data_IF_442486136543
#
_entry.id   IF_442486136543
#
_cell.length_a   1.000
_cell.length_b   1.000
_cell.length_c   1.000
_cell.angle_alpha   90.00
_cell.angle_beta   90.00
_cell.angle_gamma   90.00
#
_symmetry.space_group_name_H-M   'P 1'
#
loop_
_entity.id
_entity.type
_entity.pdbx_description
1 polymer ?
#
# COMPACT_ATOMS: atom_id res chain seq x y z
N UNK A 1 3.77 -11.36 12.53
CA UNK A 1 2.82 -11.22 11.79
C UNK A 1 1.99 -9.97 12.18
N UNK A 2 2.21 -8.86 11.55
CA UNK A 2 1.40 -7.72 12.15
C UNK A 2 -0.16 -7.95 13.02
N UNK A 3 -0.67 -7.56 14.17
CA UNK A 3 -1.29 -7.42 13.96
C UNK A 3 -2.65 -6.48 14.19
N UNK A 4 -1.68 -5.15 13.07
CA UNK A 4 -2.56 -4.05 12.49
C UNK A 4 -3.35 -4.15 11.58
N UNK A 5 -4.61 -3.92 11.84
CA UNK A 5 -5.69 -4.44 10.75
C UNK A 5 -5.61 -3.27 9.44
N UNK A 6 -4.61 -2.19 9.34
CA UNK A 6 -4.37 -1.39 8.06
C UNK A 6 -4.74 0.06 8.32
N UNK A 7 -5.90 0.51 9.30
CA UNK A 7 -6.40 1.43 10.08
C UNK A 7 -5.83 2.59 10.70
N UNK A 8 -5.60 3.55 9.99
CA UNK A 8 -5.36 5.08 10.68
C UNK A 8 -5.80 5.78 11.23
N UNK A 9 -6.74 5.38 12.79
CA UNK A 9 -7.61 6.15 13.13
C UNK A 9 -7.81 7.67 13.74
N UNK A 10 -6.30 8.16 13.38
CA UNK A 10 -5.99 9.62 13.37
C UNK A 10 -6.83 10.33 12.24
N UNK A 11 -6.90 9.63 10.86
CA UNK A 11 -7.62 9.96 10.13
C UNK A 11 -8.59 9.76 9.55
N UNK A 12 -9.95 9.76 10.75
CA UNK A 12 -11.18 9.39 10.20
C UNK A 12 -11.89 11.17 9.23
N UNK A 13 -12.51 10.79 8.10
CA UNK A 13 -13.58 11.47 7.67
C UNK A 13 -14.38 12.09 8.59
N UNK A 14 -14.77 13.14 8.73
CA UNK A 14 -15.64 13.43 9.16
C UNK A 14 -16.94 13.95 7.84
N UNK A 15 -17.36 12.94 7.82
CA UNK A 15 -18.95 13.29 7.18
C UNK A 15 -19.94 12.92 7.97
N UNK A 16 -20.64 14.42 8.01
CA UNK A 16 -21.83 14.69 8.86
C UNK A 16 -22.75 13.55 8.60
N UNK A 17 -22.91 13.22 9.34
CA UNK A 17 -24.09 11.92 9.64
C UNK A 17 -23.88 10.61 9.03
N UNK A 18 -22.41 9.95 8.87
CA UNK A 18 -21.84 8.50 8.84
C UNK A 18 -20.96 8.36 9.53
N UNK A 19 -20.72 7.11 9.81
CA UNK A 19 -19.44 6.59 11.12
C UNK A 19 -17.87 6.58 10.34
N UNK A 20 -17.01 7.47 10.52
CA UNK A 20 -16.13 7.22 10.38
C UNK A 20 -15.29 7.04 8.70
N UNK A 21 -15.42 7.01 8.15
CA UNK A 21 -14.95 7.16 6.60
C UNK A 21 -13.16 7.10 6.93
N UNK A 22 -12.67 5.78 7.06
CA UNK A 22 -11.34 4.99 7.13
C UNK A 22 -10.73 6.14 5.58
N UNK A 23 -9.84 6.77 5.83
CA UNK A 23 -9.00 7.90 4.80
C UNK A 23 -8.13 7.24 4.01
N UNK A 24 -7.03 6.35 4.95
CA UNK A 24 -5.78 5.58 4.49
C UNK A 24 -6.20 4.28 5.01
N UNK A 25 -5.49 3.19 3.80
CA UNK A 25 -5.29 2.03 4.52
C UNK A 25 -3.40 1.42 4.35
N UNK A 26 -3.32 1.00 5.20
CA UNK A 26 -1.65 0.76 4.83
C UNK A 26 -1.51 -0.88 5.36
N UNK A 27 -0.61 -1.49 4.40
CA UNK A 27 -0.58 -3.02 3.93
C UNK A 27 -1.55 -3.92 4.58
N UNK A 28 -2.89 -3.51 4.07
CA UNK A 28 -4.04 -4.55 4.47
C UNK A 28 -5.22 -4.20 3.47
N UNK A 29 -5.43 -5.00 2.43
CA UNK A 29 -6.24 -4.40 1.03
C UNK A 29 -7.25 -5.58 1.18
N UNK A 30 -7.76 -6.35 2.38
CA UNK A 30 -9.02 -7.27 2.22
C UNK A 30 -10.15 -5.93 2.20
N UNK A 31 -11.41 -6.22 1.06
CA UNK A 31 -12.21 -5.48 1.73
C UNK A 31 -13.41 -5.73 3.08
N UNK A 32 -13.36 -5.02 3.31
CA UNK A 32 -13.96 -5.14 4.75
C UNK A 32 -15.61 -5.02 4.40
N UNK A 33 -16.83 -5.35 4.36
CA UNK A 33 -18.58 -4.82 3.99
C UNK A 33 -18.40 -4.22 5.02
N UNK A 34 -18.41 -4.42 6.45
CA UNK A 34 -19.07 -2.83 7.39
C UNK A 34 -18.16 -1.67 7.40
N UNK A 35 -17.22 -1.44 6.62
CA UNK A 35 -16.37 0.03 6.58
C UNK A 35 -16.78 0.65 5.21
N UNK A 36 -16.24 1.67 4.52
CA UNK A 36 -15.96 2.35 3.77
C UNK A 36 -14.76 1.41 3.18
N UNK A 37 -15.05 2.08 1.69
CA UNK A 37 -13.63 1.55 0.92
C UNK A 37 -12.77 2.94 1.39
N UNK A 38 -11.10 2.25 1.26
CA UNK A 38 -10.08 3.68 2.05
C UNK A 38 -10.33 4.54 0.63
N UNK A 39 -9.69 5.77 0.96
CA UNK A 39 -9.34 6.88 -0.33
C UNK A 39 -7.93 6.07 -0.72
N UNK A 40 -7.19 6.30 -0.03
CA UNK A 40 -5.55 6.01 -0.84
C UNK A 40 -5.25 4.87 0.02
N UNK A 41 -4.48 4.08 -0.72
CA UNK A 41 -3.71 2.71 0.10
C UNK A 41 -2.31 2.76 0.28
N UNK A 42 -1.75 2.41 1.25
CA UNK A 42 -0.07 2.14 1.38
C UNK A 42 0.38 1.27 1.44
N UNK A 43 1.61 0.70 0.78
CA UNK A 43 2.83 -0.69 0.83
C UNK A 43 3.74 -0.37 1.38
N UNK A 44 4.46 -0.65 2.51
CA UNK A 44 5.35 -0.69 2.82
C UNK A 44 6.05 -1.26 2.46
N UNK A 45 6.43 -2.49 2.17
CA UNK A 45 7.43 -3.25 1.69
C UNK A 45 6.60 -4.84 0.88
N UNK A 46 7.36 -5.54 0.48
CA UNK A 46 6.47 -6.38 -0.54
C UNK A 46 6.79 -8.05 0.24
N UNK A 47 6.67 -7.96 1.73
CA UNK A 47 6.36 -9.48 2.31
C UNK A 47 4.71 -9.51 2.40
N UNK A 48 4.96 -11.43 2.72
CA UNK A 48 3.30 -11.69 2.30
C UNK A 48 2.22 -11.23 3.12
N UNK A 49 2.82 -11.52 4.26
CA UNK A 49 1.55 -10.93 5.54
C UNK A 49 1.40 -9.30 5.38
N UNK A 50 1.99 -8.47 4.60
CA UNK A 50 1.61 -7.28 4.15
C UNK A 50 1.19 -7.35 3.32
N UNK A 51 0.54 -8.17 1.87
CA UNK A 51 -0.26 -8.32 1.15
C UNK A 51 -1.28 -8.65 0.91
N UNK A 52 -1.73 -8.75 2.38
CA UNK A 52 -3.39 -9.53 2.16
C UNK A 52 -4.37 -8.77 1.39
N UNK A 53 -4.96 -9.68 0.29
CA UNK A 53 -5.82 -8.98 -0.44
C UNK A 53 -5.96 -8.07 -1.26
N UNK A 54 -4.62 -7.82 -1.71
CA UNK A 54 -3.82 -6.94 -2.84
C UNK A 54 -4.30 -8.21 -4.44
N UNK A 55 -4.38 -9.00 -4.15
CA UNK A 55 -4.41 -9.47 -5.76
C UNK A 55 -5.75 -9.37 -6.15
N UNK A 56 -6.97 -9.23 -5.38
CA UNK A 56 -8.28 -8.87 -6.00
C UNK A 56 -8.21 -6.98 -6.04
N UNK A 57 -7.73 -6.08 -5.52
CA UNK A 57 -7.70 -4.66 -5.31
C UNK A 57 -7.71 -4.16 -6.74
N UNK A 58 -8.67 -3.52 -6.68
CA UNK A 58 -8.87 -2.76 -8.22
C UNK A 58 -9.13 -1.09 -8.33
N UNK A 59 -9.11 -0.23 -7.02
CA UNK A 59 -9.01 0.67 -5.93
C UNK A 59 -9.03 0.95 -4.60
N UNK A 60 -8.52 1.55 -4.49
CA UNK A 60 -7.99 2.96 -4.70
C UNK A 60 -6.24 2.71 -5.38
N UNK A 61 -5.63 4.22 -5.51
CA UNK A 61 -3.93 3.97 -5.57
C UNK A 61 -3.48 3.59 -4.63
N UNK A 62 -2.20 2.95 -4.94
CA UNK A 62 -1.39 2.26 -3.77
C UNK A 62 -0.26 3.28 -4.15
N UNK A 63 0.01 3.55 -2.74
CA UNK A 63 1.46 4.72 -3.19
C UNK A 63 2.30 3.33 -1.67
N UNK A 64 3.35 3.95 -2.46
CA UNK A 64 4.72 3.05 -2.16
C UNK A 64 6.21 3.65 -2.16
N UNK A 65 7.38 2.87 -1.91
CA UNK A 65 8.64 3.36 -2.72
C UNK A 65 9.07 2.98 -3.58
N UNK A 66 9.45 3.48 -4.83
CA UNK A 66 10.34 3.21 -6.36
C UNK A 66 10.28 1.71 -6.37
N UNK A 67 11.41 1.08 -5.66
CA UNK A 67 11.88 -0.04 -5.40
C UNK A 67 10.27 -1.34 -5.10
N UNK A 68 9.51 -0.50 -4.33
CA UNK A 68 8.70 -1.56 -3.61
C UNK A 68 7.88 -1.95 -4.78
N UNK A 69 6.65 -0.94 -5.98
CA UNK A 69 6.31 -0.65 -7.02
C UNK A 69 7.33 -2.21 -7.99
N UNK A 70 8.57 -2.02 -8.54
CA UNK A 70 9.11 -2.45 -8.95
C UNK A 70 9.70 -4.08 -8.81
N UNK A 71 9.88 -4.13 -7.57
CA UNK A 71 9.49 -5.54 -6.84
C UNK A 71 8.20 -6.51 -6.95
N UNK A 72 7.40 -5.69 -6.65
CA UNK A 72 5.63 -6.25 -6.74
C UNK A 72 5.19 -6.76 -7.96
N UNK A 73 5.44 -5.62 -8.83
CA UNK A 73 5.06 -6.06 -10.40
C UNK A 73 6.38 -7.21 -11.00
N UNK A 74 7.13 -7.47 -10.79
CA UNK A 74 8.19 -8.80 -11.18
C UNK A 74 7.76 -9.83 -10.18
N UNK A 75 6.83 -9.64 -9.21
CA UNK A 75 6.83 -10.68 -8.38
C UNK A 75 6.37 -12.08 -8.81
N UNK A 76 6.69 -13.39 -9.19
CA UNK A 76 5.92 -14.18 -9.57
C UNK A 76 6.24 -15.60 -8.35
N UNK A 77 4.78 -16.16 -8.54
CA UNK A 77 4.69 -17.11 -7.50
C UNK A 77 5.79 -18.13 -7.82
N UNK A 78 5.96 -18.68 -6.76
CA UNK A 78 6.74 -20.31 -6.71
C UNK A 78 6.79 -21.38 -7.73
N UNK A 79 5.39 -21.69 -7.68
CA UNK A 79 5.28 -22.57 -8.69
C UNK A 79 5.44 -22.41 -10.54
N UNK A 80 4.79 -20.71 -10.44
CA UNK A 80 5.02 -20.22 -11.85
C UNK A 80 6.47 -20.52 -12.49
N UNK A 81 7.24 -20.02 -11.50
CA UNK A 81 8.96 -19.84 -11.80
C UNK A 81 9.89 -21.04 -12.11
N UNK A 82 9.59 -22.44 -11.09
CA UNK A 82 9.67 -23.44 -11.21
C UNK A 82 8.95 -24.09 -12.98
N UNK A 83 7.31 -23.82 -12.98
CA UNK A 83 6.94 -24.07 -14.08
C UNK A 83 7.48 -24.01 -15.27
N UNK A 84 7.64 -22.72 -15.30
CA UNK A 84 8.40 -21.95 -16.83
C UNK A 84 10.06 -22.65 -16.69
N UNK A 85 10.62 -22.69 -16.02
CA UNK A 85 11.77 -23.68 -15.92
C UNK A 85 12.02 -25.05 -16.46
N UNK A 86 11.00 -25.68 -16.13
CA UNK A 86 10.55 -26.70 -16.37
C UNK A 86 9.76 -26.89 -17.98
N UNK A 87 9.38 -26.10 -18.67
CA UNK A 87 8.82 -26.21 -19.81
C UNK A 87 6.94 -26.31 -19.75
N UNK A 88 6.86 -26.43 -18.24
CA UNK A 88 5.32 -26.45 -18.11
C UNK A 88 4.76 -25.24 -18.57
N UNK A 89 5.14 -24.05 -18.72
CA UNK A 89 4.12 -22.64 -18.80
C UNK A 89 5.54 -22.24 -20.09
N UNK A 90 4.48 -21.62 -21.28
CA UNK A 90 4.90 -21.31 -22.13
C UNK A 90 5.75 -19.63 -21.89
N UNK A 91 5.23 -18.91 -20.84
CA UNK A 91 5.41 -17.81 -20.57
C UNK A 91 5.26 -17.38 -18.74
N UNK A 92 6.18 -16.37 -18.49
CA UNK A 92 6.58 -16.01 -17.08
C UNK A 92 5.07 -15.45 -16.69
N UNK A 93 4.82 -15.55 -15.74
CA UNK A 93 3.21 -15.20 -14.93
C UNK A 93 3.82 -14.38 -13.66
N UNK A 94 3.73 -13.02 -13.61
CA UNK A 94 3.71 -12.12 -12.72
C UNK A 94 2.83 -11.99 -12.01
N UNK A 95 2.94 -12.21 -10.34
CA UNK A 95 1.44 -12.01 -9.62
C UNK A 95 0.43 -10.71 -9.76
N UNK A 96 1.34 -9.76 -9.95
CA UNK A 96 0.60 -8.12 -9.48
C UNK A 96 0.70 -7.24 -10.78
N UNK A 97 0.90 -8.25 -11.65
CA UNK A 97 0.98 -6.65 -12.77
C UNK A 97 0.18 -6.29 -13.30
N UNK A 98 -1.05 -6.42 -13.03
CA UNK A 98 -2.49 -6.13 -12.55
C UNK A 98 -2.49 -4.75 -11.96
N UNK A 99 -1.56 -4.51 -11.62
CA UNK A 99 -1.39 -3.33 -10.63
C UNK A 99 -0.58 -2.46 -11.12
N UNK A 100 -0.19 -2.36 -12.12
CA UNK A 100 0.81 -1.45 -12.63
C UNK A 100 0.66 0.27 -13.10
N UNK A 101 -0.89 0.30 -13.12
CA UNK A 101 -1.35 1.49 -13.46
C UNK A 101 -2.37 1.67 -11.71
N UNK A 102 -2.28 1.33 -10.75
CA UNK A 102 -2.83 1.98 -9.92
C UNK A 102 -1.28 2.05 -8.71
N UNK A 103 -0.27 1.68 -8.80
CA UNK A 103 0.59 1.61 -8.09
C UNK A 103 1.09 3.11 -8.63
N UNK A 104 1.55 4.16 -7.49
CA UNK A 104 2.28 5.39 -7.42
C UNK A 104 3.34 5.47 -6.58
N UNK A 105 4.48 5.86 -7.19
CA UNK A 105 5.68 5.73 -6.30
C UNK A 105 6.18 7.06 -5.72
N UNK A 106 6.56 6.81 -4.51
CA UNK A 106 6.82 8.61 -4.03
C UNK A 106 8.07 8.17 -3.55
N UNK A 107 9.35 9.36 -3.79
CA UNK A 107 10.47 9.83 -3.71
C UNK A 107 10.69 10.15 -2.24
N UNK A 108 12.05 8.95 -1.51
CA UNK A 108 12.56 8.99 -0.42
C UNK A 108 12.21 10.54 -0.32
N UNK A 109 12.06 11.20 1.26
CA UNK A 109 12.84 11.99 2.36
C UNK A 109 12.01 13.28 0.96
N UNK A 110 11.33 13.15 0.36
CA UNK A 110 10.08 14.18 -0.53
C UNK A 110 8.77 14.12 0.38
N UNK A 111 8.49 15.39 0.62
CA UNK A 111 7.10 15.35 1.13
C UNK A 111 6.26 15.67 -0.24
N UNK A 112 5.34 14.80 -0.04
CA UNK A 112 4.65 15.20 -1.13
C UNK A 112 2.75 14.89 -1.34
N UNK A 113 2.06 15.95 -1.77
CA UNK A 113 1.21 16.13 -0.95
C UNK A 113 -0.25 14.84 -1.94
N UNK A 114 -0.89 14.68 -1.41
CA UNK A 114 -1.85 13.61 -2.23
C UNK A 114 -3.50 14.00 -1.71
N UNK A 115 -3.95 14.27 -3.03
CA UNK A 115 -5.52 14.71 -3.36
C UNK A 115 -5.82 13.16 -2.64
N UNK A 116 -7.14 13.39 -1.63
CA UNK A 116 -7.53 11.89 -1.17
C UNK A 116 -9.42 12.20 -1.56
N UNK A 117 -9.95 13.67 -1.97
CA UNK A 117 -11.14 14.16 -2.22
C UNK A 117 -11.06 15.79 -2.52
N UNK A 118 -11.91 16.08 -2.68
CA UNK A 118 -11.86 17.24 -3.18
C UNK A 118 -12.07 18.34 -1.79
N UNK A 119 -10.77 19.31 -1.80
CA UNK A 119 -10.70 19.64 -0.48
C UNK A 119 -9.67 18.90 0.35
N UNK A 120 -9.84 17.86 0.44
CA UNK A 120 -9.46 16.76 1.65
C UNK A 120 -7.54 16.42 0.88
N UNK A 121 -6.94 16.83 1.46
CA UNK A 121 -5.44 16.47 0.78
C UNK A 121 -4.48 15.91 2.45
N UNK A 122 -3.60 15.34 2.35
CA UNK A 122 -2.24 14.14 2.96
C UNK A 122 -1.15 14.91 2.28
N UNK A 123 -0.34 15.29 3.27
CA UNK A 123 1.15 14.91 3.30
C UNK A 123 1.95 13.90 3.27
N UNK A 124 2.29 13.00 2.62
CA UNK A 124 3.19 12.13 2.93
C UNK A 124 4.73 12.23 2.39
N UNK A 125 5.54 11.58 3.64
CA UNK A 125 6.89 11.75 3.22
C UNK A 125 7.77 10.45 3.47
N UNK A 126 7.97 9.60 2.55
CA UNK A 126 8.82 8.05 2.83
C UNK A 126 10.51 8.11 3.77
N UNK A 127 10.40 7.32 4.78
CA UNK A 127 11.50 7.39 5.40
C UNK A 127 12.47 5.48 4.78
N UNK A 128 13.32 5.80 5.01
CA UNK A 128 14.42 4.00 4.42
C UNK A 128 13.63 3.33 5.96
N UNK A 129 13.16 1.97 5.90
CA UNK A 129 12.80 1.69 7.00
C UNK A 129 14.38 0.76 7.17
N UNK A 130 15.11 0.15 6.51
CA UNK A 130 16.58 0.10 6.80
C UNK A 130 15.94 -1.85 7.28
N UNK A 131 14.91 -2.51 6.45
CA UNK A 131 14.56 -3.74 6.69
C UNK A 131 14.69 -4.73 5.69
N UNK A 132 14.41 -4.54 4.21
CA UNK A 132 14.51 -4.70 2.89
C UNK A 132 14.29 -4.30 1.83
N UNK A 133 14.64 -4.12 0.87
CA UNK A 133 15.09 -3.35 -0.13
C UNK A 133 13.64 -2.90 -0.42
N UNK A 134 13.35 -1.26 -0.55
CA UNK A 134 12.15 -0.87 -1.09
C UNK A 134 11.13 -0.60 0.37
N UNK A 135 11.94 -0.96 1.72
CA UNK A 135 10.82 -0.96 2.73
C UNK A 135 11.24 0.66 3.08
N UNK A 136 9.79 0.97 3.25
CA UNK A 136 9.46 2.42 3.79
C UNK A 136 9.12 2.55 4.87
N UNK A 137 8.95 3.69 5.84
CA UNK A 137 8.19 4.37 6.87
C UNK A 137 7.51 5.39 6.28
N UNK A 138 5.96 5.66 6.62
CA UNK A 138 5.34 6.82 5.84
C UNK A 138 4.51 7.61 7.13
N UNK A 139 5.71 9.09 6.84
CA UNK A 139 4.99 10.08 7.20
C UNK A 139 3.87 10.81 7.14
N UNK A 140 2.49 10.58 7.67
CA UNK A 140 1.26 11.13 7.19
C UNK A 140 1.28 12.25 7.67
N UNK A 141 0.68 13.34 7.24
CA UNK A 141 0.21 14.57 7.84
C UNK A 141 -1.14 15.31 6.97
N UNK A 142 -2.02 15.53 7.66
CA UNK A 142 -3.50 16.77 7.09
C UNK A 142 -3.96 16.73 8.53
N UNK A 143 -5.17 17.88 8.32
CA UNK A 143 -5.94 18.32 9.30
C UNK A 143 -5.53 18.70 10.43
N UNK A 144 -4.34 18.94 10.80
CA UNK A 144 -3.61 19.21 12.02
C UNK A 144 -3.07 18.07 12.61
N UNK A 145 -2.66 17.20 12.48
CA UNK A 145 -2.33 15.48 13.26
C UNK A 145 -1.40 15.38 12.01
N UNK A 146 -0.44 14.43 12.89
CA UNK A 146 0.77 13.41 12.20
C UNK A 146 1.05 12.49 12.29
N UNK A 147 0.80 10.90 12.08
CA UNK A 147 1.41 9.83 12.28
C UNK A 147 2.73 9.19 11.68
N UNK A 148 3.03 8.63 12.44
CA UNK A 148 4.39 7.84 11.60
C UNK A 148 4.22 6.03 11.47
N UNK A 149 3.83 5.93 10.58
CA UNK A 149 3.50 4.31 10.51
C UNK A 149 5.20 3.37 9.79
N UNK A 150 5.37 3.07 10.87
CA UNK A 150 7.22 2.56 10.59
C UNK A 150 7.06 1.53 9.49
N UNK A 151 5.96 0.56 9.20
CA UNK A 151 5.96 -0.72 8.79
C UNK A 151 6.70 -1.99 9.44
N UNK A 152 7.36 -2.41 9.34
CA UNK A 152 8.80 -3.43 9.77
C UNK A 152 10.07 -2.63 9.29
N UNK A 153 10.75 -2.39 10.04
CA UNK A 153 11.51 -1.56 10.36
C UNK A 153 12.97 -2.37 11.80
N UNK A 154 14.15 -1.71 11.39
CA UNK A 154 15.35 -2.08 12.18
C UNK A 154 16.24 -1.07 12.13
#
# INVERSE_FOLDING_TARGET
MSTFDGIVEEFPQIRSKKPHVDVVSVDYFRKNPDRPAPLACFLSHVHSDHLQGLESLRAPFIYCSAATREILLHLEKYPHRINFNKGILESRKQHYKHLSKLLRPIPLQVPTEIELSPRNNIRVTLFDANHCPGAVMFLIEGSGKAILYTGDIR
#
